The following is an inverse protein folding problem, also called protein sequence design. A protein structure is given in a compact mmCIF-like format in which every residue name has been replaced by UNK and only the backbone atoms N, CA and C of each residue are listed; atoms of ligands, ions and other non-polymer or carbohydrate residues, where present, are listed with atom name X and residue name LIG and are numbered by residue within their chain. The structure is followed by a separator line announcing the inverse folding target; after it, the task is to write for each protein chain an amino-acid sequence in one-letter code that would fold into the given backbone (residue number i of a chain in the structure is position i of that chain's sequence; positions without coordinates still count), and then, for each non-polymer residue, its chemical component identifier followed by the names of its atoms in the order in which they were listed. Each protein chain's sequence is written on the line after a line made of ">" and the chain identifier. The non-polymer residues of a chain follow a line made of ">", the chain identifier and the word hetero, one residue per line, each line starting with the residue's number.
data_IF_811359003162
#
_entry.id   IF_811359003162
#
_cell.length_a   1.000
_cell.length_b   1.000
_cell.length_c   1.000
_cell.angle_alpha   90.00
_cell.angle_beta   90.00
_cell.angle_gamma   90.00
#
_symmetry.space_group_name_H-M   'P 1'
#
loop_
_entity.id
_entity.type
_entity.pdbx_description
1 polymer ?
#
# COMPACT_ATOMS: atom_id res chain seq x y z
N UNK A 1 -15.22 -21.45 5.00
CA UNK A 1 -14.80 -20.62 6.66
C UNK A 1 -15.61 -19.32 6.76
N UNK A 2 -16.41 -18.98 7.78
CA UNK A 2 -16.85 -17.41 7.65
C UNK A 2 -15.90 -16.52 7.23
N UNK A 3 -14.91 -16.59 6.62
CA UNK A 3 -13.98 -15.83 6.99
C UNK A 3 -12.61 -15.35 5.66
N UNK A 4 -12.97 -14.53 4.77
CA UNK A 4 -12.17 -14.88 3.25
C UNK A 4 -10.83 -14.62 3.15
N UNK A 5 -10.34 -14.94 2.21
CA UNK A 5 -8.80 -15.57 2.31
C UNK A 5 -8.27 -14.23 2.63
N UNK A 6 -7.06 -14.37 3.36
CA UNK A 6 -6.04 -13.19 3.69
C UNK A 6 -5.52 -12.36 2.18
N UNK A 7 -5.56 -13.05 1.30
CA UNK A 7 -4.63 -12.28 0.02
C UNK A 7 -5.30 -11.63 -0.59
N UNK A 8 -6.27 -10.68 -0.27
CA UNK A 8 -7.19 -9.82 -0.94
C UNK A 8 -6.58 -8.80 0.14
N UNK A 9 -6.42 -9.13 1.16
CA UNK A 9 -6.20 -8.12 2.28
C UNK A 9 -5.20 -6.85 1.38
N UNK A 10 -4.25 -7.11 1.00
CA UNK A 10 -3.33 -5.61 0.45
C UNK A 10 -3.96 -5.10 -0.35
N UNK A 11 -4.70 -5.54 -1.72
CA UNK A 11 -5.37 -5.04 -2.70
C UNK A 11 -6.17 -3.96 -2.15
N UNK A 12 -7.49 -4.90 -1.24
CA UNK A 12 -8.33 -4.16 -0.68
C UNK A 12 -8.15 -3.03 0.06
N UNK A 13 -6.99 -2.97 1.04
CA UNK A 13 -6.40 -2.05 1.85
C UNK A 13 -6.07 -0.86 1.11
N UNK A 14 -5.29 -1.62 -0.06
CA UNK A 14 -4.57 -0.50 -1.50
C UNK A 14 -5.63 0.30 -2.17
N UNK A 15 -7.01 0.03 -2.20
CA UNK A 15 -8.39 0.29 -2.65
C UNK A 15 -8.93 1.18 -1.72
N UNK A 16 -9.04 1.38 -0.56
CA UNK A 16 -9.64 1.97 0.25
C UNK A 16 -8.37 3.18 0.64
N UNK A 17 -7.37 3.29 1.01
CA UNK A 17 -6.46 4.32 0.54
C UNK A 17 -7.17 5.15 -0.40
N UNK A 18 -7.05 4.95 -1.50
CA UNK A 18 -7.18 5.71 -2.90
C UNK A 18 -8.69 6.17 -2.22
N UNK A 19 -9.78 5.13 -2.23
CA UNK A 19 -11.78 5.54 -2.29
C UNK A 19 -11.18 6.57 -0.96
N UNK A 20 -11.02 6.67 -0.29
CA UNK A 20 -10.74 7.37 0.90
C UNK A 20 -12.45 7.59 1.40
N UNK A 21 -13.17 6.40 1.93
CA UNK A 21 -14.43 6.71 2.42
C UNK A 21 -14.77 7.10 3.70
N UNK A 22 -15.87 7.83 3.55
CA UNK A 22 -16.72 8.13 5.16
C UNK A 22 -17.43 7.59 5.53
N UNK A 23 -18.05 6.41 4.67
CA UNK A 23 -18.87 5.68 4.97
C UNK A 23 -18.74 4.15 4.58
N UNK A 24 -18.22 3.22 5.05
CA UNK A 24 -18.53 1.44 4.83
C UNK A 24 -19.78 0.95 5.12
N UNK A 25 -20.09 -0.33 3.97
CA UNK A 25 -20.97 -1.09 4.44
C UNK A 25 -20.17 -2.76 3.97
N UNK A 26 -19.90 -3.41 5.02
CA UNK A 26 -18.94 -4.84 4.91
C UNK A 26 -20.61 -5.67 5.04
N UNK A 27 -20.95 -6.73 4.18
CA UNK A 27 -21.60 -7.37 3.99
C UNK A 27 -21.13 -8.51 3.97
N UNK A 28 -21.70 -9.68 5.20
CA UNK A 28 -21.25 -10.37 5.72
C UNK A 28 -20.36 -10.74 6.54
N UNK A 29 -20.31 -9.29 7.49
CA UNK A 29 -19.23 -9.40 8.64
C UNK A 29 -19.02 -10.52 9.14
N UNK A 30 -19.10 -11.97 9.33
CA UNK A 30 -18.98 -13.18 9.68
C UNK A 30 -18.17 -13.14 11.09
N UNK A 31 -16.49 -13.38 11.49
CA UNK A 31 -15.95 -12.89 12.24
C UNK A 31 -15.44 -11.25 12.46
N UNK A 32 -16.07 -10.32 11.96
CA UNK A 32 -15.59 -8.95 12.36
C UNK A 32 -14.08 -9.09 11.61
N UNK A 33 -13.39 -9.33 10.59
CA UNK A 33 -12.00 -9.48 10.15
C UNK A 33 -11.99 -7.96 9.47
N UNK A 34 -13.51 -7.88 8.43
CA UNK A 34 -13.01 -6.23 7.49
C UNK A 34 -13.36 -5.44 8.54
N UNK A 35 -14.43 -5.11 9.48
CA UNK A 35 -14.71 -4.41 9.97
C UNK A 35 -13.20 -3.64 10.95
N UNK A 36 -12.68 -4.62 11.20
CA UNK A 36 -11.46 -4.55 11.99
C UNK A 36 -10.25 -3.83 10.88
N UNK A 37 -10.17 -4.66 9.84
CA UNK A 37 -9.10 -3.94 8.72
C UNK A 37 -9.50 -2.37 8.22
N UNK A 38 -10.88 -2.30 7.90
CA UNK A 38 -10.95 -0.84 7.89
C UNK A 38 -11.08 0.35 8.85
N UNK A 39 -11.84 -0.28 10.09
CA UNK A 39 -11.41 0.67 11.45
C UNK A 39 -9.87 1.31 11.48
N UNK A 40 -8.80 -0.01 11.39
CA UNK A 40 -7.60 -0.03 11.51
C UNK A 40 -6.98 0.87 10.55
N UNK A 41 -7.31 0.65 9.28
CA UNK A 41 -6.64 1.92 7.70
C UNK A 41 -7.71 2.52 7.36
N UNK A 42 -8.53 3.09 8.39
CA UNK A 42 -9.22 4.41 8.40
C UNK A 42 -9.41 5.76 9.53
N UNK A 43 -9.28 4.54 10.74
CA UNK A 43 -9.47 5.89 12.13
C UNK A 43 -7.78 5.18 12.64
N UNK A 44 -7.88 4.07 12.70
CA UNK A 44 -6.67 3.77 14.04
C UNK A 44 -5.56 4.50 13.53
N UNK A 45 -5.00 4.11 12.25
CA UNK A 45 -3.02 4.74 11.86
C UNK A 45 -3.52 6.18 11.48
N UNK A 46 -4.67 6.74 11.31
CA UNK A 46 -4.60 8.24 11.72
C UNK A 46 -4.24 8.85 13.23
N UNK A 47 -4.18 7.83 13.80
CA UNK A 47 -3.79 8.19 15.32
C UNK A 47 -2.27 8.36 15.56
N UNK A 48 -1.66 7.91 14.38
CA UNK A 48 -0.05 9.14 14.43
C UNK A 48 0.01 10.07 14.71
N UNK A 49 -0.89 10.97 14.04
CA UNK A 49 -1.20 12.51 13.40
C UNK A 49 -2.07 13.51 14.49
N UNK A 50 -3.29 12.39 15.34
CA UNK A 50 -4.47 12.90 15.76
C UNK A 50 -4.47 11.66 17.09
N UNK A 51 -3.64 11.42 17.72
CA UNK A 51 -3.56 10.65 18.92
C UNK A 51 -5.37 10.28 19.48
N UNK A 52 -6.18 11.47 19.82
CA UNK A 52 -7.57 11.27 20.28
C UNK A 52 -8.21 10.23 19.19
N UNK A 53 -7.90 9.76 18.45
CA UNK A 53 -8.22 8.69 17.22
C UNK A 53 -8.01 7.54 17.68
N UNK A 54 -7.09 6.96 18.53
CA UNK A 54 -7.07 5.65 19.89
C UNK A 54 -8.17 5.92 20.42
N UNK A 55 -9.22 6.49 20.64
CA UNK A 55 -10.86 6.54 21.41
C UNK A 55 -11.53 6.51 20.42
N UNK A 56 -12.66 5.30 20.77
CA UNK A 56 -14.04 4.73 19.73
C UNK A 56 -14.51 6.28 19.08
N UNK A 57 -14.84 7.15 20.29
CA UNK A 57 -15.95 7.90 20.18
C UNK A 57 -15.21 9.13 19.25
N UNK A 58 -13.89 9.00 19.02
CA UNK A 58 -13.45 10.14 17.99
C UNK A 58 -13.12 9.17 16.21
N UNK A 59 -13.95 8.16 16.51
CA UNK A 59 -13.30 7.50 14.90
C UNK A 59 -14.76 8.22 14.22
N UNK A 60 -14.03 8.63 12.83
CA UNK A 60 -14.87 9.54 11.81
C UNK A 60 -15.56 8.46 10.77
N UNK A 61 -15.05 7.51 10.28
CA UNK A 61 -15.74 6.44 9.45
C UNK A 61 -16.59 6.17 9.71
N UNK A 62 -17.93 6.11 9.14
CA UNK A 62 -18.94 5.17 10.00
C UNK A 62 -18.64 3.68 9.04
N UNK A 63 -18.81 2.63 9.72
CA UNK A 63 -18.75 1.21 9.38
C UNK A 63 -20.15 0.68 9.74
N UNK A 64 -20.49 0.17 9.01
CA UNK A 64 -22.04 -0.73 9.32
C UNK A 64 -21.92 -2.15 8.99
N UNK A 65 -22.47 -3.17 9.21
CA UNK A 65 -22.11 -4.39 8.78
C UNK A 65 -23.70 -5.15 8.27
N UNK A 66 -23.93 -5.79 7.44
CA UNK A 66 -24.80 -7.08 7.84
C UNK A 66 -24.39 -8.75 8.06
N UNK A 67 -25.13 -9.19 8.45
CA UNK A 67 -25.31 -10.70 8.95
C UNK A 67 -26.11 -11.24 8.99
N UNK A 68 -26.27 -12.39 8.14
CA UNK A 68 -27.39 -13.24 8.47
C UNK A 68 -27.39 -14.40 9.32
N UNK A 69 -26.31 -14.68 10.06
CA UNK A 69 -26.16 -15.71 11.52
C UNK A 69 -25.66 -15.51 12.60
N UNK A 70 -26.63 -14.89 13.28
CA UNK A 70 -26.33 -14.01 14.51
C UNK A 70 -24.91 -14.55 15.63
N UNK A 71 -24.86 -16.27 15.43
CA UNK A 71 -23.95 -16.80 16.48
C UNK A 71 -22.79 -16.45 16.07
N UNK A 72 -22.49 -15.71 15.39
CA UNK A 72 -20.71 -14.97 15.02
C UNK A 72 -20.50 -13.58 15.62
N UNK A 73 -22.28 -12.95 16.01
CA UNK A 73 -21.56 -11.82 16.35
C UNK A 73 -21.51 -11.74 17.94
N UNK A 74 -20.02 -11.36 18.41
CA UNK A 74 -19.87 -11.03 19.65
C UNK A 74 -19.46 -9.32 19.81
N UNK A 75 -19.26 -9.19 21.23
CA UNK A 75 -18.70 -8.03 21.61
C UNK A 75 -17.77 -7.43 20.48
N UNK A 76 -16.77 -8.17 19.81
CA UNK A 76 -16.11 -7.29 19.33
C UNK A 76 -16.74 -6.46 18.36
N UNK A 77 -17.82 -6.69 17.40
CA UNK A 77 -18.64 -6.67 16.54
C UNK A 77 -19.29 -5.32 17.05
N UNK A 78 -19.81 -5.45 18.18
CA UNK A 78 -20.14 -4.19 18.80
C UNK A 78 -19.24 -2.90 19.40
N UNK A 79 -17.93 -3.33 19.31
CA UNK A 79 -16.92 -1.92 19.16
C UNK A 79 -16.73 -1.98 17.79
N UNK A 80 -16.33 -2.45 16.84
CA UNK A 80 -15.71 -2.02 15.43
C UNK A 80 -16.82 -1.46 14.58
N UNK A 81 -17.98 -1.76 14.56
CA UNK A 81 -19.11 -1.63 13.59
C UNK A 81 -19.79 -0.41 14.17
N UNK A 82 -20.14 0.62 13.58
CA UNK A 82 -21.47 1.64 14.01
C UNK A 82 -22.98 0.80 13.94
N UNK A 83 -23.34 0.25 13.74
CA UNK A 83 -24.35 -0.56 13.12
C UNK A 83 -24.11 -1.73 12.27
N UNK A 84 -24.99 -3.11 13.28
CA UNK A 84 -24.72 -4.27 12.38
C UNK A 84 -26.59 -4.38 12.36
N UNK A 85 -26.28 -4.28 10.85
CA UNK A 85 -28.24 -5.21 10.49
C UNK A 85 -28.47 -6.79 10.48
N UNK A 86 -29.27 -7.44 11.25
CA UNK A 86 -29.25 -8.52 11.32
C UNK A 86 -30.05 -8.69 10.54
N UNK A 87 -29.67 -10.11 9.22
CA UNK A 87 -31.01 -10.67 8.40
C UNK A 87 -30.57 -10.99 7.40
N UNK A 88 -31.18 -11.37 5.76
CA UNK A 88 -31.04 -11.57 5.16
C UNK A 88 -30.40 -10.26 3.98
N UNK A 89 -29.14 -9.90 3.42
CA UNK A 89 -28.22 -8.84 2.45
C UNK A 89 -29.18 -8.59 1.69
N UNK A 90 -29.66 -9.27 0.36
CA UNK A 90 -30.87 -9.04 -0.05
C UNK A 90 -32.00 -8.05 0.12
N UNK A 91 -32.49 -8.53 0.85
CA UNK A 91 -33.40 -7.91 1.58
C UNK A 91 -33.24 -6.07 2.24
N UNK A 92 -31.96 -6.43 3.11
CA UNK A 92 -31.77 -5.49 3.67
C UNK A 92 -30.67 -4.11 3.18
N UNK A 93 -30.51 -4.42 1.72
CA UNK A 93 -29.93 -3.67 0.92
C UNK A 93 -30.74 -2.85 0.19
N UNK A 94 -31.86 -2.91 0.29
CA UNK A 94 -32.69 -1.88 -0.49
C UNK A 94 -33.30 -1.18 0.11
N UNK A 95 -33.31 -1.19 1.74
CA UNK A 95 -33.79 -0.45 2.43
C UNK A 95 -32.40 0.52 3.31
N UNK A 96 -31.57 -0.16 3.11
CA UNK A 96 -30.24 1.11 3.84
C UNK A 96 -30.01 1.80 3.37
N UNK A 97 -29.16 3.00 3.57
CA UNK A 97 -28.75 4.21 3.01
C UNK A 97 -27.36 3.94 1.96
N UNK A 98 -27.34 5.27 1.49
CA UNK A 98 -26.22 5.29 0.65
C UNK A 98 -24.72 4.85 1.36
N UNK A 99 -23.71 4.39 0.68
CA UNK A 99 -22.09 4.47 1.43
C UNK A 99 -21.35 4.41 0.38
N UNK A 100 -20.12 5.44 1.18
CA UNK A 100 -19.41 5.75 -0.23
C UNK A 100 -18.61 4.17 -0.82
N UNK A 101 -18.29 3.23 -0.13
CA UNK A 101 -18.14 2.10 0.00
C UNK A 101 -18.51 0.96 0.54
N UNK A 102 -18.88 0.23 -0.37
CA UNK A 102 -19.58 -1.16 -0.12
C UNK A 102 -18.89 -2.57 -0.33
N UNK A 103 -18.46 -3.19 0.60
CA UNK A 103 -17.75 -4.90 0.66
C UNK A 103 -18.66 -5.80 0.60
N UNK A 104 -18.10 -6.49 -0.40
CA UNK A 104 -18.96 -8.01 -0.56
C UNK A 104 -17.37 -9.19 -0.63
N UNK A 105 -17.35 -9.29 0.90
CA UNK A 105 -16.36 -10.48 0.75
C UNK A 105 -16.38 -11.72 0.85
N UNK A 106 -15.97 -12.25 -0.31
CA UNK A 106 -16.92 -14.11 -0.45
C UNK A 106 -18.30 -14.08 0.31
N UNK A 107 -19.00 -13.58 -0.52
CA UNK A 107 -20.23 -13.82 0.35
C UNK A 107 -21.25 -13.96 -1.14
N UNK A 108 -21.25 -13.26 -2.30
CA UNK A 108 -22.06 -13.21 -3.72
C UNK A 108 -22.31 -14.64 -3.72
N UNK A 109 -21.10 -15.69 -4.12
CA UNK A 109 -21.24 -17.38 -4.01
C UNK A 109 -22.19 -18.02 -3.36
N UNK A 110 -22.32 -17.39 -1.98
CA UNK A 110 -23.51 -18.13 -1.12
C UNK A 110 -24.88 -17.63 -1.92
N UNK A 111 -25.27 -16.88 -2.38
CA UNK A 111 -26.21 -16.65 -3.66
C UNK A 111 -26.68 -17.61 -4.41
N UNK A 112 -27.77 -18.00 -4.84
CA UNK A 112 -28.14 -17.99 -6.75
C UNK A 112 -27.71 -17.30 -7.23
N UNK A 113 -27.80 -17.50 -8.47
CA UNK A 113 -26.47 -16.51 -9.70
C UNK A 113 -27.47 -15.24 -9.72
N UNK A 114 -29.23 -15.44 -10.13
CA UNK A 114 -29.87 -14.67 -10.13
C UNK A 114 -30.57 -13.33 -8.91
N UNK A 115 -29.73 -14.39 -7.28
CA UNK A 115 -30.46 -13.65 -6.32
C UNK A 115 -28.93 -12.65 -5.90
N UNK A 116 -27.73 -13.26 -6.12
CA UNK A 116 -26.46 -12.46 -6.07
C UNK A 116 -26.26 -11.19 -6.64
N UNK A 117 -26.66 -11.33 -8.39
CA UNK A 117 -26.82 -10.57 -9.64
C UNK A 117 -27.69 -9.40 -9.14
N UNK A 118 -28.64 -9.77 -8.62
CA UNK A 118 -29.80 -8.88 -7.65
C UNK A 118 -29.15 -8.20 -6.71
N UNK A 119 -28.01 -8.50 -5.36
CA UNK A 119 -27.72 -8.00 -4.44
C UNK A 119 -26.77 -7.18 -4.95
N UNK A 120 -26.08 -7.36 -6.21
CA UNK A 120 -24.61 -6.62 -6.81
C UNK A 120 -25.38 -5.44 -7.48
N UNK A 121 -26.46 -5.33 -7.69
CA UNK A 121 -27.22 -4.45 -8.48
C UNK A 121 -27.45 -3.26 -7.34
N UNK A 122 -28.39 -4.01 -6.46
CA UNK A 122 -28.23 -2.76 -5.41
C UNK A 122 -27.25 -2.59 -4.43
N UNK A 123 -26.35 -3.37 -4.37
CA UNK A 123 -25.21 -2.66 -3.49
C UNK A 123 -24.46 -1.59 -4.40
N UNK A 124 -24.71 -1.91 -6.05
CA UNK A 124 -23.98 -0.90 -6.60
C UNK A 124 -24.69 0.92 -6.60
N UNK A 125 -26.00 0.46 -6.86
CA UNK A 125 -27.09 1.90 -6.58
C UNK A 125 -26.73 2.23 -5.66
N UNK A 126 -27.02 1.71 -4.04
CA UNK A 126 -26.57 1.91 -3.02
C UNK A 126 -24.89 2.72 -2.65
N UNK A 127 -23.92 2.48 -3.39
CA UNK A 127 -22.90 3.09 -3.19
C UNK A 127 -22.69 4.33 -3.89
N UNK A 128 -21.83 5.62 -3.23
CA UNK A 128 -21.67 6.48 -3.77
C UNK A 128 -20.35 6.36 -4.66
N UNK A 129 -19.32 5.88 -3.87
CA UNK A 129 -17.83 5.45 -4.90
C UNK A 129 -17.52 4.53 -5.81
N UNK A 130 -17.97 3.23 -4.94
CA UNK A 130 -17.37 1.78 -5.31
C UNK A 130 -17.97 0.67 -4.42
N UNK A 131 -18.48 -0.42 -5.28
CA UNK A 131 -18.61 -1.56 -4.83
C UNK A 131 -17.42 -2.51 -5.25
N UNK A 132 -16.65 -2.97 -4.02
CA UNK A 132 -15.36 -3.86 -3.86
C UNK A 132 -16.06 -5.39 -3.80
N UNK A 133 -16.04 -6.42 -4.72
CA UNK A 133 -16.05 -8.03 -4.32
C UNK A 133 -15.07 -9.04 -4.42
N UNK A 134 -15.06 -9.79 -3.02
CA UNK A 134 -13.96 -11.18 -3.55
C UNK A 134 -14.94 -11.76 -3.54
N UNK A 135 -14.68 -13.08 -4.59
CA UNK A 135 -15.03 -14.61 -4.54
C UNK A 135 -14.39 -15.69 -5.02
N UNK A 136 -14.54 -16.53 -5.03
CA UNK A 136 -14.02 -17.65 -5.74
C UNK A 136 -13.49 -17.68 -6.96
N UNK A 137 -12.65 -18.06 -7.63
CA UNK A 137 -12.28 -18.26 -8.96
C UNK A 137 -12.66 -19.80 -9.57
N UNK A 138 -12.74 -19.76 -8.92
CA UNK A 138 -12.74 -22.39 -9.04
C UNK A 138 -13.98 -22.40 -8.24
N UNK A 139 -14.91 -23.83 -9.10
CA UNK A 139 -15.55 -23.97 -8.27
C UNK A 139 -15.23 -24.55 -6.66
N UNK A 140 -15.43 -24.52 -5.97
CA UNK A 140 -15.58 -25.09 -4.20
C UNK A 140 -16.47 -25.45 -3.70
N UNK A 141 -16.76 -26.93 -3.10
CA UNK A 141 -17.42 -27.39 -2.58
C UNK A 141 -17.55 -27.12 -1.21
N UNK A 142 -18.79 -26.20 -0.71
CA UNK A 142 -18.85 -25.74 0.61
C UNK A 142 -20.24 -25.98 0.75
N UNK A 143 -20.49 -26.83 1.83
CA UNK A 143 -21.88 -27.14 2.55
C UNK A 143 -21.77 -26.03 3.74
N UNK A 144 -22.27 -26.56 4.57
CA UNK A 144 -22.73 -25.84 6.22
C UNK A 144 -21.38 -26.06 7.22
N UNK A 145 -21.42 -24.79 7.37
CA UNK A 145 -20.32 -24.70 8.10
C UNK A 145 -21.01 -24.37 9.78
N UNK A 146 -20.78 -25.29 10.44
CA UNK A 146 -20.66 -25.22 11.98
C UNK A 146 -22.54 -24.67 12.25
N UNK A 147 -23.52 -25.72 11.22
CA UNK A 147 -24.75 -25.57 11.44
C UNK A 147 -25.45 -24.07 10.60
N UNK A 148 -24.35 -22.92 10.01
CA UNK A 148 -24.87 -22.19 9.24
C UNK A 148 -25.03 -22.39 7.94
N UNK A 149 -26.53 -22.63 7.13
CA UNK A 149 -26.53 -22.96 5.42
C UNK A 149 -26.10 -21.92 5.11
N UNK A 150 -26.09 -20.28 4.99
CA UNK A 150 -25.51 -19.68 4.31
C UNK A 150 -24.37 -19.98 4.04
N UNK A 151 -23.57 -20.75 4.69
CA UNK A 151 -22.28 -20.58 4.22
C UNK A 151 -22.15 -21.39 2.97
N UNK A 152 -22.75 -22.38 2.60
CA UNK A 152 -23.22 -22.99 1.24
C UNK A 152 -23.12 -22.14 -0.13
N UNK A 153 -21.88 -22.72 -0.70
CA UNK A 153 -21.36 -22.13 -2.07
C UNK A 153 -22.96 -22.90 -3.21
N UNK A 154 -23.47 -21.49 -3.94
CA UNK A 154 -24.55 -21.76 -4.04
C UNK A 154 -24.48 -21.65 -5.68
N UNK A 155 -23.43 -20.57 -6.37
CA UNK A 155 -22.68 -20.44 -7.67
C UNK A 155 -21.27 -19.60 -7.98
N UNK A 156 -20.93 -20.23 -9.17
CA UNK A 156 -19.71 -20.16 -9.21
C UNK A 156 -19.86 -18.11 -10.07
N UNK A 157 -18.88 -17.29 -10.14
CA UNK A 157 -18.27 -16.35 -10.69
C UNK A 157 -17.76 -16.21 -11.46
N UNK A 158 -17.34 -15.22 -12.78
CA UNK A 158 -16.35 -15.34 -13.60
C UNK A 158 -16.25 -13.80 -13.78
N UNK A 159 -14.95 -13.20 -14.32
CA UNK A 159 -15.29 -11.70 -14.90
C UNK A 159 -15.75 -11.14 -15.65
N UNK A 160 -16.81 -11.93 -16.41
CA UNK A 160 -17.21 -11.71 -17.67
C UNK A 160 -19.12 -11.05 -16.87
N UNK A 161 -19.17 -11.63 -15.64
CA UNK A 161 -20.43 -11.34 -15.29
C UNK A 161 -20.57 -9.98 -14.39
N UNK A 162 -19.26 -9.38 -14.48
CA UNK A 162 -19.07 -7.89 -13.94
C UNK A 162 -19.10 -7.18 -15.00
N UNK A 163 -18.83 -7.18 -16.16
CA UNK A 163 -18.99 -6.49 -17.19
C UNK A 163 -20.60 -5.84 -17.89
N UNK A 164 -21.69 -6.05 -16.96
CA UNK A 164 -22.85 -5.43 -16.71
C UNK A 164 -22.51 -3.74 -16.23
N UNK A 165 -21.61 -4.05 -15.26
CA UNK A 165 -21.52 -2.85 -14.61
C UNK A 165 -20.46 -1.84 -15.62
N UNK A 166 -21.04 -0.54 -15.58
CA UNK A 166 -19.84 0.48 -15.74
C UNK A 166 -18.80 0.72 -14.63
N UNK A 167 -17.63 0.99 -15.56
CA UNK A 167 -16.44 0.86 -15.04
C UNK A 167 -15.82 -0.34 -13.97
N UNK A 168 -16.26 -1.28 -14.86
CA UNK A 168 -15.56 -2.52 -13.79
C UNK A 168 -14.95 -2.87 -14.27
N UNK A 169 -13.75 -3.38 -12.94
CA UNK A 169 -12.55 -3.33 -13.29
C UNK A 169 -12.29 -4.71 -12.27
N UNK A 170 -11.63 -5.99 -12.75
CA UNK A 170 -11.56 -7.17 -12.43
C UNK A 170 -10.02 -7.78 -12.73
N UNK A 171 -9.63 -8.17 -11.37
CA UNK A 171 -8.52 -8.87 -11.31
C UNK A 171 -8.61 -10.48 -10.60
N UNK A 172 -7.50 -10.68 -11.00
CA UNK A 172 -7.03 -12.33 -10.24
C UNK A 172 -6.11 -12.26 -9.16
N UNK A 173 -6.37 -12.17 -7.48
CA UNK A 173 -5.38 -12.31 -6.72
C UNK A 173 -5.00 -13.81 -6.47
N UNK A 174 -3.68 -14.00 -6.67
CA UNK A 174 -3.50 -15.22 -5.76
C UNK A 174 -3.82 -16.85 -6.85
N UNK A 175 -4.38 -16.31 -7.75
CA UNK A 175 -4.66 -17.22 -9.43
C UNK A 175 -5.81 -17.71 -8.42
N UNK A 176 -6.31 -17.43 -7.61
CA UNK A 176 -7.94 -18.31 -6.54
C UNK A 176 -8.84 -17.68 -6.65
N UNK A 177 -8.54 -16.43 -6.00
CA UNK A 177 -9.54 -15.20 -5.82
C UNK A 177 -10.07 -14.69 -6.58
N UNK A 178 -10.57 -14.09 -7.74
CA UNK A 178 -11.42 -13.01 -8.31
C UNK A 178 -12.11 -11.95 -7.20
N UNK A 179 -11.09 -10.70 -7.82
CA UNK A 179 -11.39 -9.65 -7.03
C UNK A 179 -11.84 -8.59 -7.88
N UNK A 180 -13.28 -7.92 -7.84
CA UNK A 180 -14.10 -7.12 -8.80
C UNK A 180 -14.31 -5.48 -7.95
N UNK A 181 -13.95 -4.24 -8.95
CA UNK A 181 -14.18 -3.31 -8.38
C UNK A 181 -15.38 -2.73 -9.32
N UNK A 182 -16.56 -2.29 -8.54
CA UNK A 182 -17.52 -1.61 -9.30
C UNK A 182 -17.68 -0.29 -9.50
N UNK A 183 -16.58 0.70 -9.70
CA UNK A 183 -16.37 2.12 -9.90
C UNK A 183 -17.90 3.06 -10.14
N UNK A 184 -18.21 3.82 -9.35
CA UNK A 184 -19.23 5.05 -9.96
C UNK A 184 -18.31 6.20 -11.20
N UNK A 185 -19.90 6.23 -11.73
CA UNK A 185 -19.19 7.56 -12.76
C UNK A 185 -18.61 8.53 -11.78
N UNK A 186 -17.13 9.13 -12.27
CA UNK A 186 -16.58 10.05 -11.50
C UNK A 186 -15.57 10.04 -10.35
N UNK A 187 -15.76 8.53 -10.17
CA UNK A 187 -13.97 8.34 -9.11
C UNK A 187 -13.22 7.83 -9.87
N UNK A 188 -11.97 8.58 -9.74
CA UNK A 188 -10.96 8.28 -10.66
C UNK A 188 -10.33 6.95 -10.83
N UNK A 189 -9.39 6.88 -11.60
CA UNK A 189 -9.19 5.55 -12.48
C UNK A 189 -8.43 4.89 -11.12
N UNK A 190 -9.00 3.60 -10.67
CA UNK A 190 -8.11 3.16 -9.15
C UNK A 190 -7.56 2.04 -9.74
N UNK A 191 -6.05 1.64 -9.13
CA UNK A 191 -5.27 0.90 -9.14
C UNK A 191 -5.42 -0.44 -8.69
N UNK A 192 -5.61 -1.40 -9.25
CA UNK A 192 -5.85 -2.92 -8.76
C UNK A 192 -4.64 -3.77 -7.71
N UNK A 193 -3.67 -3.06 -8.17
CA UNK A 193 -2.41 -3.73 -7.78
C UNK A 193 -1.59 -3.36 -6.93
N UNK A 194 -1.74 -3.37 -5.90
CA UNK A 194 -0.86 -2.42 -4.70
C UNK A 194 1.14 -2.37 -4.61
N UNK A 195 1.31 -1.09 -4.45
CA UNK A 195 2.61 -0.52 -4.78
C UNK A 195 3.49 -2.22 -4.13
N UNK A 196 4.32 -2.43 -4.22
CA UNK A 196 5.72 -3.50 -4.11
C UNK A 196 5.65 -2.89 -2.81
N UNK A 197 5.37 -3.99 -1.77
CA UNK A 197 5.39 -3.19 -0.16
C UNK A 197 7.39 -3.46 -0.11
N UNK A 198 8.22 -2.89 0.40
CA UNK A 198 9.28 -3.14 0.77
C UNK A 198 9.49 -4.24 1.81
N UNK A 199 9.97 -5.28 1.97
CA UNK A 199 10.48 -6.19 2.77
C UNK A 199 10.81 -5.03 4.37
N UNK A 200 9.94 -5.49 5.46
CA UNK A 200 10.29 -4.99 6.55
C UNK A 200 11.79 -4.18 6.90
N UNK A 201 12.69 -5.29 6.55
CA UNK A 201 13.87 -4.97 6.91
C UNK A 201 14.84 -4.36 6.19
N UNK A 202 14.06 -3.96 4.70
CA UNK A 202 14.81 -3.09 4.13
C UNK A 202 14.02 -1.51 4.73
N UNK A 203 13.37 -1.41 4.76
CA UNK A 203 12.59 0.16 5.35
C UNK A 203 13.09 0.06 6.58
N UNK A 204 13.30 -0.67 7.38
CA UNK A 204 14.44 -0.43 8.55
C UNK A 204 16.27 0.18 8.28
N UNK A 205 16.49 -0.59 7.36
CA UNK A 205 17.28 0.12 6.45
C UNK A 205 17.29 1.35 6.22
N UNK A 206 16.22 1.75 5.73
CA UNK A 206 16.22 3.15 4.69
C UNK A 206 15.94 4.50 6.02
N UNK A 207 15.41 3.68 6.86
CA UNK A 207 14.81 5.09 8.10
C UNK A 207 16.38 5.02 9.09
N UNK A 208 17.07 3.80 8.98
CA UNK A 208 18.83 3.94 9.23
C UNK A 208 19.35 4.98 8.36
N UNK A 209 19.66 4.65 6.87
CA UNK A 209 20.20 5.74 6.23
C UNK A 209 19.93 6.96 6.27
N UNK A 210 18.34 7.06 6.18
CA UNK A 210 17.89 8.57 6.52
C UNK A 210 18.62 9.64 7.48
N UNK A 211 18.60 8.87 8.98
CA UNK A 211 19.00 9.44 10.34
C UNK A 211 20.32 9.57 10.18
N UNK A 212 21.35 8.53 9.83
CA UNK A 212 22.68 8.62 9.37
C UNK A 212 23.10 10.27 8.50
N UNK A 213 22.51 10.37 7.61
CA UNK A 213 22.57 11.18 6.58
C UNK A 213 22.21 12.63 7.15
N UNK A 214 21.05 12.51 7.59
CA UNK A 214 20.49 14.08 8.33
C UNK A 214 21.36 14.43 9.54
N UNK A 215 21.71 13.51 10.26
CA UNK A 215 23.20 13.55 11.14
C UNK A 215 24.19 14.29 10.51
N UNK A 216 24.68 13.45 9.69
CA UNK A 216 26.24 13.71 9.03
C UNK A 216 26.51 15.17 7.99
N UNK A 217 24.76 15.52 7.05
CA UNK A 217 24.84 16.25 6.23
C UNK A 217 24.00 17.78 6.51
N UNK A 218 24.45 18.68 7.00
CA UNK A 218 23.96 19.88 7.25
C UNK A 218 22.49 20.28 5.86
N UNK A 219 21.67 21.22 6.75
CA UNK A 219 20.61 21.50 5.73
C UNK A 219 20.45 21.98 4.33
N UNK A 220 21.56 23.29 4.08
CA UNK A 220 21.95 24.10 3.39
C UNK A 220 22.97 23.32 2.78
N UNK A 221 23.65 22.21 3.01
CA UNK A 221 24.60 21.88 1.51
C UNK A 221 24.19 20.97 1.27
N UNK A 222 24.27 21.11 -0.46
CA UNK A 222 24.45 20.43 -1.45
C UNK A 222 24.97 18.67 -1.17
N UNK A 223 24.21 18.00 -1.54
CA UNK A 223 25.41 16.80 -1.55
C UNK A 223 25.07 15.48 -2.77
N UNK A 224 25.69 14.82 -3.05
CA UNK A 224 25.47 13.72 -4.18
C UNK A 224 24.66 12.58 -3.29
N UNK A 225 23.44 12.25 -4.13
CA UNK A 225 23.13 10.52 -3.07
C UNK A 225 23.08 9.87 -4.33
N UNK A 226 23.78 8.89 -4.10
CA UNK A 226 23.78 7.38 -4.80
C UNK A 226 22.53 6.21 -4.33
N UNK A 227 21.61 6.25 -4.77
CA UNK A 227 20.65 5.77 -3.69
C UNK A 227 19.63 4.78 -5.01
N UNK A 228 19.68 4.80 -6.11
CA UNK A 228 19.15 4.44 -6.90
C UNK A 228 17.68 5.18 -7.06
N UNK A 229 17.44 6.09 -6.76
CA UNK A 229 16.17 7.00 -6.67
C UNK A 229 15.27 6.63 -5.81
N UNK A 230 15.89 5.76 -4.54
CA UNK A 230 14.75 4.97 -3.74
C UNK A 230 14.86 5.41 -2.63
N UNK A 231 15.69 6.85 -2.40
CA UNK A 231 15.56 7.57 -0.70
C UNK A 231 15.14 8.84 -1.00
N UNK A 232 15.79 9.43 -1.92
CA UNK A 232 15.59 11.09 -2.04
C UNK A 232 14.43 11.91 -2.13
N UNK A 233 13.54 11.04 -2.52
CA UNK A 233 11.71 11.60 -2.28
C UNK A 233 11.40 11.63 -0.84
N UNK A 234 12.37 11.04 0.23
CA UNK A 234 11.93 11.27 1.25
C UNK A 234 12.77 11.74 2.39
N UNK A 235 13.31 12.60 1.65
CA UNK A 235 14.39 13.78 2.42
C UNK A 235 14.16 15.53 1.93
N UNK A 236 13.03 16.11 2.06
CA UNK A 236 12.71 16.97 2.11
C UNK A 236 13.23 18.02 2.14
N UNK A 237 14.01 17.88 3.39
CA UNK A 237 14.42 18.99 3.76
C UNK A 237 16.17 19.33 3.82
N UNK A 238 16.75 18.09 2.98
CA UNK A 238 17.96 17.78 2.49
C UNK A 238 18.46 18.41 0.88
N UNK A 239 19.29 19.02 0.61
CA UNK A 239 19.73 19.51 -0.62
C UNK A 239 20.27 18.10 -1.60
N UNK A 240 19.60 16.97 -1.57
CA UNK A 240 20.25 15.77 -2.69
C UNK A 240 20.64 16.08 -4.28
N UNK A 241 21.37 15.79 -4.47
CA UNK A 241 21.05 15.52 -5.85
C UNK A 241 21.72 14.40 -6.07
N UNK A 242 20.66 13.94 -7.55
CA UNK A 242 20.72 12.43 -7.81
C UNK A 242 22.47 12.15 -8.40
N UNK A 243 22.30 10.87 -8.57
CA UNK A 243 23.77 10.54 -9.34
C UNK A 243 23.62 9.38 -10.24
N UNK A 244 23.70 9.65 -11.56
CA UNK A 244 24.25 10.81 -12.16
C UNK A 244 22.86 11.60 -12.37
N UNK A 245 23.57 12.98 -12.40
CA UNK A 245 22.37 14.32 -12.56
C UNK A 245 22.40 14.63 -13.65
N UNK A 246 20.97 15.07 -14.44
CA UNK A 246 20.47 15.73 -15.81
C UNK A 246 19.51 16.08 -15.29
N UNK A 247 19.87 17.72 -15.89
CA UNK A 247 18.42 18.37 -15.66
C UNK A 247 17.71 18.74 -14.68
N UNK A 248 18.41 18.60 -12.82
CA UNK A 248 17.92 17.94 -12.13
C UNK A 248 17.46 16.52 -11.38
N UNK A 249 17.90 15.63 -12.42
CA UNK A 249 17.15 14.16 -12.46
C UNK A 249 17.73 13.07 -12.32
N UNK A 250 17.46 11.91 -12.15
CA UNK A 250 18.30 10.69 -12.10
C UNK A 250 18.48 10.38 -13.57
N UNK A 251 19.55 9.86 -14.10
CA UNK A 251 19.88 9.62 -15.82
C UNK A 251 19.77 7.96 -15.63
N UNK A 252 20.60 7.05 -14.46
CA UNK A 252 20.19 6.07 -14.63
C UNK A 252 22.13 5.98 -14.31
N UNK A 253 22.61 4.64 -14.24
CA UNK A 253 24.09 4.30 -13.84
C UNK A 253 24.98 4.54 -14.87
N UNK A 254 26.42 5.35 -14.10
CA UNK A 254 27.04 5.92 -15.44
C UNK A 254 27.75 4.89 -16.35
N UNK A 255 27.65 4.56 -17.61
CA UNK A 255 28.71 3.84 -18.77
C UNK A 255 29.92 3.43 -18.09
N UNK A 256 30.62 3.77 -17.46
CA UNK A 256 31.88 2.86 -17.37
C UNK A 256 32.81 4.28 -15.70
N UNK A 257 33.66 3.81 -15.19
CA UNK A 257 33.95 4.46 -14.56
C UNK A 257 34.43 5.97 -14.53
N UNK A 258 34.73 6.03 -15.51
CA UNK A 258 35.42 7.52 -16.21
C UNK A 258 34.30 8.61 -16.27
N UNK A 259 32.85 7.97 -16.74
CA UNK A 259 31.62 8.67 -16.64
C UNK A 259 31.53 8.84 -15.30
N UNK A 260 31.40 7.87 -14.14
CA UNK A 260 31.43 8.26 -12.85
C UNK A 260 32.37 8.96 -12.38
N UNK A 261 33.68 9.26 -12.52
CA UNK A 261 34.60 10.16 -12.13
C UNK A 261 34.35 11.44 -12.55
N UNK A 262 34.37 11.67 -14.09
CA UNK A 262 34.01 12.55 -14.14
C UNK A 262 32.96 13.26 -13.87
N UNK A 263 32.14 13.26 -13.45
CA UNK A 263 30.49 13.37 -13.11
C UNK A 263 30.85 14.02 -11.74
N UNK A 264 31.24 13.12 -10.82
CA UNK A 264 31.83 13.55 -9.19
C UNK A 264 32.18 14.69 -8.92
N UNK A 265 32.95 14.84 -9.67
CA UNK A 265 34.32 15.73 -10.18
C UNK A 265 33.30 17.03 -10.61
N UNK A 266 32.64 17.17 -11.95
CA UNK A 266 32.02 18.40 -11.79
C UNK A 266 31.08 18.38 -10.90
N UNK A 267 30.18 17.58 -10.17
CA UNK A 267 29.27 18.11 -9.22
C UNK A 267 29.51 18.80 -7.69
N UNK A 268 31.20 18.12 -7.23
CA UNK A 268 31.69 18.84 -6.86
C UNK A 268 32.36 20.31 -6.84
N UNK A 269 32.71 20.38 -8.21
CA UNK A 269 33.27 22.08 -8.61
C UNK A 269 31.78 22.51 -8.81
N UNK A 270 30.83 22.25 -8.86
CA UNK A 270 29.22 22.71 -8.60
C UNK A 270 28.71 23.46 -7.63
N UNK A 271 29.86 22.86 -6.15
CA UNK A 271 29.61 22.94 -4.87
C UNK A 271 28.67 21.72 -3.93
N UNK A 272 28.91 20.66 -4.63
CA UNK A 272 28.39 19.97 -3.66
C UNK A 272 29.23 18.93 -2.79
N UNK A 273 28.88 19.30 -1.67
CA UNK A 273 30.26 18.82 -0.12
C UNK A 273 30.49 17.21 -0.16
N UNK A 274 29.28 16.69 0.17
CA UNK A 274 29.40 15.35 0.12
C UNK A 274 29.29 14.10 -1.03
N UNK A 275 29.31 13.17 -0.92
CA UNK A 275 28.48 12.05 -1.94
C UNK A 275 28.46 11.00 -0.49
N UNK A 276 27.31 10.54 -0.94
CA UNK A 276 26.45 9.44 -0.16
C UNK A 276 26.05 8.18 -0.84
N UNK A 277 26.65 7.33 -0.85
CA UNK A 277 26.42 5.80 -1.19
C UNK A 277 25.89 5.11 -0.33
N UNK A 278 23.88 4.97 -0.52
CA UNK A 278 23.13 4.07 0.28
C UNK A 278 23.38 3.27 0.10
N UNK A 279 22.73 2.08 1.48
CA UNK A 279 23.05 0.12 0.70
C UNK A 279 22.75 -0.40 -0.12
N UNK A 280 21.73 -0.07 -0.58
CA UNK A 280 20.58 -0.49 -1.85
C UNK A 280 21.62 -0.01 -3.44
N UNK A 281 22.42 0.80 -2.98
CA UNK A 281 23.29 1.02 -4.42
C UNK A 281 24.55 1.02 -3.93
N UNK A 282 25.45 0.05 -3.04
CA UNK A 282 26.63 -0.77 -3.18
C UNK A 282 27.34 -1.51 -3.76
N UNK A 283 26.65 -1.76 -4.89
CA UNK A 283 26.64 -2.09 -5.78
C UNK A 283 27.84 -1.34 -6.62
N UNK A 284 27.78 -0.54 -6.42
CA UNK A 284 28.20 0.80 -7.71
C UNK A 284 29.62 0.52 -7.32
N UNK A 285 30.15 0.47 -5.59
CA UNK A 285 31.69 0.36 -5.13
C UNK A 285 32.35 -0.78 -5.26
N UNK A 286 31.43 -1.84 -6.13
CA UNK A 286 31.69 -2.84 -6.36
C UNK A 286 32.08 -3.55 -8.03
N UNK A 287 30.81 -2.91 -8.66
CA UNK A 287 31.02 -2.29 -10.11
C UNK A 287 32.17 -1.92 -10.52
N UNK A 288 31.94 -0.41 -10.56
CA UNK A 288 32.74 0.84 -10.52
C UNK A 288 34.43 1.16 -10.03
N UNK A 289 35.37 -0.23 -10.21
CA UNK A 289 36.28 -0.11 -9.33
C UNK A 289 37.24 0.44 -9.25
N UNK A 290 37.42 1.04 -10.42
CA UNK A 290 38.22 2.74 -10.55
C UNK A 290 37.40 3.60 -10.08
N UNK A 291 36.15 4.01 -9.90
CA UNK A 291 35.76 5.40 -9.58
C UNK A 291 35.62 5.11 -7.79
N UNK A 292 35.40 3.73 -7.51
CA UNK A 292 35.09 3.47 -5.80
C UNK A 292 37.02 3.67 -4.70
N UNK A 293 37.97 3.15 -6.11
CA UNK A 293 39.42 3.85 -5.72
C UNK A 293 39.80 4.78 -5.61
N UNK A 294 39.37 5.72 -6.80
CA UNK A 294 39.32 7.39 -6.94
C UNK A 294 38.82 7.82 -5.81
N UNK A 295 37.23 7.51 -5.11
CA UNK A 295 36.98 7.91 -3.97
C UNK A 295 37.31 7.82 -2.52
N UNK A 296 38.35 6.73 -2.52
CA UNK A 296 38.94 6.76 -1.23
C UNK A 296 39.95 7.12 -1.63
N UNK A 297 40.89 7.44 -2.38
CA UNK A 297 42.21 7.99 -2.85
C UNK A 297 42.65 9.40 -2.43
N UNK A 298 41.10 10.13 -2.99
CA UNK A 298 41.39 11.75 -3.05
C UNK A 298 40.30 11.73 -2.23
N UNK A 299 39.71 11.23 -1.76
CA UNK A 299 38.47 12.32 -0.43
C UNK A 299 38.27 11.31 0.75
N UNK A 300 38.08 11.90 1.74
CA UNK A 300 38.19 11.59 3.08
C UNK A 300 36.82 10.88 3.11
N UNK A 301 36.70 9.73 3.68
CA UNK A 301 35.78 8.66 4.20
C UNK A 301 34.81 9.23 5.73
N UNK A 302 33.76 9.44 5.49
CA UNK A 302 33.68 9.98 7.16
C UNK A 302 32.64 9.14 7.95
N UNK A 303 32.20 8.34 6.83
CA UNK A 303 31.06 7.26 7.41
C UNK A 303 31.27 5.98 6.68
N UNK A 304 31.40 5.28 7.10
CA UNK A 304 31.36 3.61 6.43
C UNK A 304 30.64 2.36 7.52
N UNK A 305 29.17 1.75 6.80
CA UNK A 305 28.21 0.99 7.14
C UNK A 305 27.79 0.01 6.57
N UNK A 306 26.76 -0.75 6.95
CA UNK A 306 26.25 -1.35 6.43
C UNK A 306 24.79 -0.89 5.94
N UNK A 307 24.61 0.39 6.52
CA UNK A 307 23.76 1.66 5.29
C UNK A 307 24.19 2.62 4.67
N UNK A 308 25.25 3.12 5.06
CA UNK A 308 25.91 4.16 3.83
C UNK A 308 27.26 4.40 3.89
N UNK A 309 27.94 4.51 2.71
CA UNK A 309 29.08 4.79 2.50
C UNK A 309 29.37 6.35 2.40
N UNK A 310 29.79 7.25 3.32
CA UNK A 310 30.01 8.85 3.05
C UNK A 310 31.65 9.61 3.03
N UNK A 311 31.72 10.23 1.41
CA UNK A 311 32.86 10.69 1.39
C UNK A 311 32.18 12.21 1.47
N UNK A 312 33.44 13.18 2.36
CA UNK A 312 33.77 14.77 2.70
C UNK A 312 34.41 15.28 1.42
N UNK A 313 34.26 15.62 0.10
CA UNK A 313 34.49 16.10 -0.85
C UNK A 313 35.48 17.40 -1.24
N UNK A 314 35.14 18.09 -0.25
CA UNK A 314 35.82 18.97 0.46
C UNK A 314 37.22 18.66 1.15
N UNK A 315 37.27 17.71 1.78
CA UNK A 315 38.61 17.18 2.32
C UNK A 315 39.33 16.08 1.46
N UNK A 316 40.71 16.51 1.00
CA UNK A 316 41.00 16.00 0.23
C UNK A 316 42.04 15.01 1.43
N UNK A 317 42.59 13.53 1.13
CA UNK A 317 43.90 13.17 1.44
C UNK A 317 44.94 13.71 1.08
N UNK A 318 45.41 14.75 2.27
CA UNK A 318 46.58 14.58 2.41
C UNK A 318 47.37 13.13 2.86
N UNK A 319 48.04 12.74 2.18
CA UNK A 319 49.22 11.60 2.02
C UNK A 319 50.33 12.27 3.14
N UNK A 320 50.20 12.01 4.20
CA UNK A 320 50.49 12.38 5.47
C UNK A 320 52.31 11.36 4.98
N UNK A 321 52.94 11.85 4.26
CA UNK A 321 54.48 11.20 4.31
C UNK A 321 55.37 10.55 5.94
#
# INVERSE_FOLDING_TARGET
>A
MPSSRPNTIPTVIHLLRQLKPQSILDVGVGFGKWGHLFREYTDILEAERDPARYRRENWRVRIDGIEGHTAYLTEMHRFLYNEIHVGDAGALMKALPNYDLIFLGDIIEHFEKAAGMELLHDAFVRADKAVIVSTPKFETEQDDLCGNELERHRSLWNAKDFTVFPNAHVTTVDDATLLAVLAKPGVEALALTPPRQAPPAVLIRFSRARREIAELVPNDVPFVLVDDEQLRSTLPHLHALPFLEKEGRYWGPPADDGTAIAEVERMKNEGARFLVVVWSAFWWLQHYVAFARHLREKFKCVRENDSVVVFDLAVSHTNSE
#
